data_IF_866027176922
#
_entry.id   IF_866027176922
#
_cell.length_a   1.000
_cell.length_b   1.000
_cell.length_c   1.000
_cell.angle_alpha   90.00
_cell.angle_beta   90.00
_cell.angle_gamma   90.00
#
_symmetry.space_group_name_H-M   'P 1'
#
loop_
_entity.id
_entity.type
_entity.pdbx_description
1 polymer ?
#
# COMPACT_ATOMS: atom_id res chain seq x y z
N UNK A 1 25.50 0.24 14.47
CA UNK A 1 25.43 1.90 13.53
C UNK A 1 24.56 1.41 12.37
N UNK A 2 23.62 2.37 12.32
CA UNK A 2 23.08 2.74 10.66
C UNK A 2 23.96 3.59 10.08
N UNK A 3 23.99 2.58 8.35
CA UNK A 3 24.17 3.63 7.53
C UNK A 3 23.01 4.56 6.57
N UNK A 4 23.46 5.81 6.51
CA UNK A 4 22.52 6.51 5.84
C UNK A 4 22.34 6.63 4.72
N UNK A 5 22.04 5.48 4.01
CA UNK A 5 21.76 5.20 2.42
C UNK A 5 20.63 6.72 1.91
N UNK A 6 20.59 7.66 1.36
CA UNK A 6 19.89 8.46 0.33
C UNK A 6 20.77 8.63 -0.83
N UNK A 7 19.57 8.02 -1.74
CA UNK A 7 19.19 8.10 -2.67
C UNK A 7 19.52 9.57 -3.77
N UNK A 8 19.48 10.92 -3.09
CA UNK A 8 20.04 11.88 -3.54
C UNK A 8 21.05 12.71 -3.81
N UNK A 9 21.87 13.28 -4.39
CA UNK A 9 22.76 13.78 -4.13
C UNK A 9 22.67 15.04 -3.21
N UNK A 10 23.22 15.24 -1.85
CA UNK A 10 23.53 16.33 -1.31
C UNK A 10 23.50 18.15 -1.47
N UNK A 11 23.85 18.14 -3.05
CA UNK A 11 24.28 19.24 -3.71
C UNK A 11 23.07 19.17 -4.68
N UNK A 12 21.69 19.94 -4.38
CA UNK A 12 20.76 20.07 -5.67
C UNK A 12 21.31 21.55 -6.40
N UNK A 13 21.80 21.56 -7.56
CA UNK A 13 21.88 22.75 -8.76
C UNK A 13 21.38 24.30 -8.24
N UNK A 14 19.98 23.77 -7.65
CA UNK A 14 19.44 24.88 -7.55
C UNK A 14 20.17 26.05 -5.56
N UNK A 15 20.67 26.70 -6.43
CA UNK A 15 21.25 27.63 -4.82
C UNK A 15 20.96 28.91 -5.37
N UNK A 16 20.74 29.58 -4.40
CA UNK A 16 20.33 30.79 -4.84
C UNK A 16 21.28 31.27 -4.13
N UNK A 17 21.53 32.92 -4.87
CA UNK A 17 22.85 33.71 -4.89
C UNK A 17 23.01 33.93 -2.77
N UNK A 18 24.14 34.25 -2.13
CA UNK A 18 24.18 34.75 -1.15
C UNK A 18 23.44 36.10 -0.92
N UNK A 19 23.05 36.36 0.12
CA UNK A 19 21.87 37.17 0.18
C UNK A 19 20.84 37.83 -0.16
N UNK A 20 20.34 37.06 -1.12
CA UNK A 20 19.36 37.08 -1.96
C UNK A 20 17.88 37.60 -1.28
N UNK A 21 17.30 36.47 0.01
CA UNK A 21 16.15 37.11 0.71
C UNK A 21 16.35 38.33 1.57
N UNK A 22 17.63 38.15 1.94
CA UNK A 22 18.13 39.57 2.82
C UNK A 22 18.22 40.85 2.32
N UNK A 23 18.23 40.79 0.68
CA UNK A 23 18.06 42.31 -0.10
C UNK A 23 16.92 41.98 -0.47
N UNK A 24 16.59 40.98 -0.49
CA UNK A 24 14.52 40.78 -1.29
C UNK A 24 14.09 42.42 -1.71
N UNK A 25 13.52 42.27 0.10
CA UNK A 25 12.80 43.93 0.21
C UNK A 25 13.35 44.89 0.10
N UNK A 26 14.57 45.21 0.52
CA UNK A 26 15.10 46.22 0.07
C UNK A 26 15.07 47.07 -1.82
N UNK A 27 15.41 45.80 -2.66
CA UNK A 27 15.19 45.68 -4.14
C UNK A 27 14.02 45.90 -4.61
N UNK A 28 13.20 45.38 -3.94
CA UNK A 28 11.48 45.27 -4.49
C UNK A 28 10.94 46.76 -4.06
N UNK A 29 11.36 47.11 -2.71
CA UNK A 29 10.93 48.65 -2.37
C UNK A 29 11.64 49.64 -3.43
N UNK A 30 12.87 49.39 -3.85
CA UNK A 30 13.75 50.41 -4.50
C UNK A 30 13.18 49.99 -5.81
N UNK A 31 12.45 49.12 -6.60
CA UNK A 31 11.57 48.93 -7.56
C UNK A 31 10.48 49.50 -7.75
N UNK A 32 9.77 49.61 -6.47
CA UNK A 32 8.39 50.54 -6.50
C UNK A 32 8.69 51.92 -6.36
N UNK A 33 9.67 52.20 -5.47
CA UNK A 33 9.81 53.90 -5.65
C UNK A 33 9.97 54.34 -6.88
N UNK A 34 11.12 53.65 -8.08
CA UNK A 34 11.33 53.71 -9.09
C UNK A 34 10.38 53.83 -10.13
N UNK A 35 9.34 52.75 -9.61
CA UNK A 35 8.17 52.89 -10.44
C UNK A 35 7.02 54.17 -10.23
N UNK A 36 7.50 54.84 -8.80
CA UNK A 36 6.37 55.54 -8.68
C UNK A 36 6.59 57.00 -9.32
N UNK A 37 7.67 57.04 -10.17
CA UNK A 37 8.07 57.91 -11.45
C UNK A 37 7.82 57.37 -12.83
N UNK A 38 7.03 56.22 -13.13
CA UNK A 38 6.56 56.16 -13.98
C UNK A 38 5.40 56.47 -14.00
N UNK A 39 4.86 57.39 -14.94
CA UNK A 39 3.53 57.81 -15.36
C UNK A 39 3.52 56.80 -16.27
N UNK A 40 1.86 56.09 -15.42
CA UNK A 40 1.08 55.08 -16.10
C UNK A 40 0.37 56.10 -17.54
N UNK A 41 0.20 55.07 -18.49
CA UNK A 41 0.14 55.74 -19.50
C UNK A 41 -1.14 56.08 -19.38
N UNK A 42 -1.66 58.14 -19.23
CA UNK A 42 -2.89 58.20 -18.90
C UNK A 42 -4.26 58.05 -19.30
N UNK A 43 -4.63 57.45 -18.61
CA UNK A 43 -6.27 56.43 -18.20
C UNK A 43 -6.93 56.14 -19.08
N UNK A 44 -6.15 55.91 -20.18
CA UNK A 44 -6.82 55.63 -21.52
C UNK A 44 -6.39 53.95 -21.81
N UNK A 45 -7.28 52.99 -20.95
CA UNK A 45 -7.48 51.66 -21.15
C UNK A 45 -6.43 51.01 -22.05
N UNK A 46 -5.51 50.56 -22.02
CA UNK A 46 -4.27 50.26 -22.69
C UNK A 46 -4.88 48.60 -23.25
N UNK A 47 -5.30 48.68 -22.74
CA UNK A 47 -6.46 46.68 -22.91
C UNK A 47 -7.78 46.97 -23.73
N UNK A 48 -7.94 47.81 -25.41
CA UNK A 48 -8.57 48.15 -25.33
C UNK A 48 -9.16 46.75 -26.41
N UNK A 49 -10.27 45.72 -26.54
CA UNK A 49 -10.57 45.17 -27.62
C UNK A 49 -11.11 45.63 -29.01
N UNK A 50 -10.90 45.77 -29.65
CA UNK A 50 -11.39 46.36 -31.05
C UNK A 50 -13.30 46.03 -30.97
N UNK A 51 -13.92 47.04 -31.26
CA UNK A 51 -15.16 47.51 -31.79
C UNK A 51 -15.66 46.04 -32.52
N UNK A 52 -16.85 45.53 -31.62
CA UNK A 52 -17.33 44.18 -32.03
C UNK A 52 -16.85 43.10 -32.26
N UNK A 53 -15.46 42.85 -31.49
CA UNK A 53 -14.50 41.70 -30.70
C UNK A 53 -15.85 40.73 -30.20
N UNK A 54 -16.17 40.88 -29.78
CA UNK A 54 -16.88 39.70 -29.19
C UNK A 54 -19.02 39.41 -30.04
N UNK A 55 -18.68 39.83 -30.86
CA UNK A 55 -19.86 39.35 -32.20
C UNK A 55 -19.77 38.59 -32.53
N UNK A 56 -18.18 38.50 -33.14
CA UNK A 56 -17.75 37.44 -33.98
C UNK A 56 -17.10 36.69 -33.19
N UNK A 57 -16.57 36.32 -31.70
CA UNK A 57 -16.57 36.08 -31.20
C UNK A 57 -16.42 34.37 -31.35
N UNK A 58 -17.69 34.19 -30.96
CA UNK A 58 -18.62 32.65 -31.30
C UNK A 58 -18.58 32.37 -32.38
N UNK A 59 -18.98 32.54 -33.78
CA UNK A 59 -18.52 31.85 -34.47
C UNK A 59 -17.33 31.53 -34.83
N UNK A 60 -15.92 32.28 -34.54
CA UNK A 60 -15.12 32.04 -34.84
C UNK A 60 -14.13 30.60 -33.56
N UNK A 61 -15.06 30.53 -32.99
CA UNK A 61 -14.22 29.81 -32.05
C UNK A 61 -15.47 28.17 -32.42
N UNK A 62 -16.55 28.37 -32.89
CA UNK A 62 -17.12 27.43 -33.71
C UNK A 62 -16.42 26.40 -34.70
N UNK A 63 -16.03 27.53 -35.70
CA UNK A 63 -15.42 27.60 -37.02
C UNK A 63 -14.41 26.79 -36.53
N UNK A 64 -13.61 27.43 -35.85
CA UNK A 64 -11.65 26.63 -35.30
C UNK A 64 -12.46 25.46 -34.79
N UNK A 65 -13.34 25.22 -33.93
CA UNK A 65 -13.62 23.78 -33.50
C UNK A 65 -14.06 22.50 -34.63
N UNK A 66 -14.61 23.29 -35.64
CA UNK A 66 -15.11 22.42 -36.48
C UNK A 66 -14.30 22.33 -37.58
N UNK A 67 -13.18 22.58 -38.20
CA UNK A 67 -11.96 22.96 -38.64
C UNK A 67 -11.17 21.84 -38.18
N UNK A 68 -10.83 21.42 -36.79
CA UNK A 68 -10.26 20.28 -37.16
C UNK A 68 -9.36 19.55 -37.73
N UNK A 69 -8.40 19.42 -38.34
CA UNK A 69 -8.17 18.64 -39.54
C UNK A 69 -8.36 17.34 -38.52
N UNK A 70 -9.11 16.74 -39.24
CA UNK A 70 -9.70 14.98 -38.89
C UNK A 70 -8.23 14.27 -38.73
N UNK A 71 -7.75 14.58 -37.32
CA UNK A 71 -6.48 13.40 -36.79
C UNK A 71 -6.45 12.53 -37.57
N UNK A 72 -5.20 12.17 -38.05
CA UNK A 72 -5.38 10.57 -38.98
C UNK A 72 -5.33 9.71 -37.45
N UNK A 73 -6.28 8.69 -37.46
CA UNK A 73 -6.08 7.51 -35.99
C UNK A 73 -5.78 6.75 -36.87
N UNK A 74 -4.71 5.96 -36.14
CA UNK A 74 -4.05 5.41 -36.59
C UNK A 74 -4.13 4.45 -35.34
N UNK A 75 -4.59 2.68 -35.74
CA UNK A 75 -4.70 1.88 -34.55
C UNK A 75 -3.68 1.48 -34.12
N UNK A 76 -3.37 1.51 -32.60
CA UNK A 76 -2.21 1.19 -32.33
C UNK A 76 -1.59 0.40 -31.92
N UNK A 77 -2.88 -1.33 -31.29
CA UNK A 77 -2.83 -2.08 -31.46
C UNK A 77 -3.29 -2.87 -32.65
N UNK A 78 -2.68 -3.70 -33.22
CA UNK A 78 -2.84 -4.96 -34.27
C UNK A 78 -2.59 -6.26 -34.02
N UNK A 79 -3.77 -6.62 -34.02
CA UNK A 79 -4.07 -7.75 -33.10
C UNK A 79 -3.67 -9.08 -33.81
N UNK A 80 -2.81 -9.01 -34.82
CA UNK A 80 -1.86 -9.94 -35.67
C UNK A 80 -0.67 -10.32 -34.64
N UNK A 81 -0.32 -9.27 -33.85
CA UNK A 81 0.85 -9.47 -33.14
C UNK A 81 0.89 -9.81 -31.76
N UNK A 82 -0.04 -9.29 -31.07
CA UNK A 82 -0.84 -9.60 -29.78
C UNK A 82 -1.31 -11.41 -29.38
N UNK A 83 -1.56 -11.84 -30.39
CA UNK A 83 -1.02 -13.73 -30.11
C UNK A 83 0.30 -14.12 -30.60
N UNK A 84 1.77 -13.60 -31.14
CA UNK A 84 2.89 -13.74 -30.70
C UNK A 84 3.34 -13.40 -29.68
N UNK A 85 2.91 -11.81 -29.39
CA UNK A 85 3.67 -11.43 -27.72
C UNK A 85 3.06 -12.25 -26.86
N UNK A 86 1.75 -12.74 -26.64
CA UNK A 86 1.25 -13.94 -25.96
C UNK A 86 1.96 -15.10 -25.70
N UNK A 87 2.32 -15.76 -26.89
CA UNK A 87 2.64 -16.73 -26.91
C UNK A 87 4.58 -16.47 -25.99
N UNK A 88 5.28 -15.68 -26.72
CA UNK A 88 6.37 -15.26 -25.98
C UNK A 88 6.24 -15.11 -24.49
N UNK A 89 5.17 -14.62 -23.98
CA UNK A 89 4.59 -14.50 -22.61
C UNK A 89 4.52 -15.57 -22.20
N UNK A 90 4.01 -16.58 -22.61
CA UNK A 90 3.52 -17.80 -21.93
C UNK A 90 5.17 -18.25 -21.94
N UNK A 91 5.94 -18.52 -22.85
CA UNK A 91 7.04 -19.47 -22.62
C UNK A 91 7.97 -19.02 -21.49
N UNK A 92 7.69 -17.19 -21.28
CA UNK A 92 8.63 -16.90 -20.18
C UNK A 92 8.04 -17.11 -19.24
N UNK A 93 7.03 -17.12 -18.88
CA UNK A 93 5.89 -17.45 -17.87
C UNK A 93 6.35 -19.29 -17.07
N UNK A 94 6.32 -20.24 -18.46
CA UNK A 94 7.11 -21.95 -18.29
C UNK A 94 8.47 -21.67 -17.82
N UNK A 95 8.94 -20.67 -17.97
CA UNK A 95 10.61 -20.47 -17.91
C UNK A 95 10.84 -20.16 -16.54
N UNK A 96 10.16 -19.20 -16.33
CA UNK A 96 10.67 -18.58 -14.63
C UNK A 96 9.36 -19.00 -13.65
N UNK A 97 8.32 -19.78 -14.09
CA UNK A 97 7.00 -19.87 -13.36
C UNK A 97 7.95 -21.07 -12.31
N UNK A 98 9.24 -22.31 -12.85
CA UNK A 98 9.82 -22.72 -12.09
C UNK A 98 10.68 -22.58 -11.09
N UNK A 99 11.23 -21.09 -10.99
CA UNK A 99 11.78 -19.58 -10.06
C UNK A 99 10.93 -19.24 -9.12
N UNK A 100 10.10 -19.10 -9.36
CA UNK A 100 8.93 -19.18 -8.29
C UNK A 100 8.24 -19.74 -7.67
N UNK A 101 8.45 -20.77 -6.53
CA UNK A 101 7.40 -21.69 -6.12
C UNK A 101 6.33 -20.61 -4.95
N UNK A 102 5.55 -20.78 -6.10
CA UNK A 102 4.22 -20.30 -5.28
C UNK A 102 3.37 -21.11 -3.94
N UNK A 103 4.03 -20.07 -2.92
CA UNK A 103 3.74 -20.93 -1.67
C UNK A 103 2.28 -20.88 -1.58
N UNK A 104 1.83 -22.44 -1.86
CA UNK A 104 0.18 -22.67 -1.63
C UNK A 104 0.20 -22.52 -0.06
N UNK A 105 -0.12 -21.71 0.51
CA UNK A 105 -0.15 -22.10 2.02
C UNK A 105 -1.05 -23.28 2.18
N UNK A 106 -0.07 -24.07 2.71
CA UNK A 106 -0.84 -25.48 3.09
C UNK A 106 -1.39 -24.67 4.74
N UNK A 107 -2.66 -25.35 5.47
CA UNK A 107 -3.49 -25.56 6.12
C UNK A 107 -2.76 -25.97 7.33
N UNK A 108 -2.37 -25.00 8.26
CA UNK A 108 -1.69 -25.33 9.57
C UNK A 108 -1.90 -26.60 10.11
N UNK A 109 -1.18 -27.63 10.51
CA UNK A 109 -1.20 -29.06 11.19
C UNK A 109 -0.79 -28.36 12.55
N UNK A 110 -2.06 -30.03 13.17
CA UNK A 110 -0.95 -30.03 14.84
C UNK A 110 0.90 -30.69 14.47
N UNK A 111 0.96 -30.73 13.27
CA UNK A 111 2.68 -30.93 13.31
C UNK A 111 3.48 -29.96 12.80
N UNK A 112 2.92 -28.80 12.77
CA UNK A 112 3.51 -27.36 12.87
C UNK A 112 3.43 -26.49 14.06
N UNK A 113 2.84 -26.87 14.94
CA UNK A 113 2.83 -26.24 16.24
C UNK A 113 4.52 -26.65 17.04
N UNK A 114 5.18 -26.21 17.14
CA UNK A 114 6.30 -26.43 17.88
C UNK A 114 6.61 -26.54 19.45
N UNK A 115 6.88 -27.75 19.90
CA UNK A 115 6.74 -28.01 21.57
C UNK A 115 7.36 -26.99 22.26
N UNK A 116 8.18 -26.08 21.80
CA UNK A 116 8.79 -24.79 22.60
C UNK A 116 7.61 -23.49 22.63
N UNK A 117 6.93 -23.54 21.42
CA UNK A 117 5.68 -22.96 21.98
C UNK A 117 4.59 -23.16 23.04
N UNK A 118 4.38 -24.57 23.03
CA UNK A 118 3.26 -25.04 23.89
C UNK A 118 3.71 -24.90 25.15
N UNK A 119 5.25 -25.16 25.36
CA UNK A 119 5.80 -24.83 26.51
C UNK A 119 5.97 -23.45 27.23
N UNK A 120 5.97 -22.76 26.52
CA UNK A 120 6.01 -21.22 26.74
C UNK A 120 4.73 -20.50 27.35
N UNK A 121 3.99 -21.16 26.44
CA UNK A 121 2.11 -21.02 26.16
C UNK A 121 1.42 -21.91 27.86
N UNK A 122 2.01 -22.83 28.18
CA UNK A 122 1.54 -23.67 29.36
C UNK A 122 2.42 -22.79 30.73
N UNK A 123 3.77 -22.32 30.61
CA UNK A 123 4.15 -21.97 31.44
C UNK A 123 3.30 -20.00 31.66
N UNK A 124 3.28 -19.75 30.61
CA UNK A 124 2.98 -18.24 31.14
C UNK A 124 1.49 -18.53 31.55
N UNK A 125 0.54 -19.54 31.17
CA UNK A 125 -0.30 -19.45 31.84
C UNK A 125 -0.85 -20.12 33.37
N UNK A 126 -0.08 -20.52 33.66
CA UNK A 126 0.64 -20.70 35.51
C UNK A 126 1.27 -19.46 35.99
N UNK A 127 1.75 -18.84 35.05
CA UNK A 127 2.22 -17.22 36.13
C UNK A 127 0.95 -16.65 36.17
N UNK A 128 0.85 -16.59 34.74
CA UNK A 128 -0.69 -15.44 34.56
C UNK A 128 -2.17 -16.10 35.81
N UNK A 129 -2.08 -17.26 36.01
CA UNK A 129 -2.88 -17.96 36.82
C UNK A 129 -3.89 -18.39 36.21
N UNK A 130 -4.50 -18.09 35.05
CA UNK A 130 -5.36 -18.94 34.12
C UNK A 130 -5.42 -20.45 34.15
N UNK A 131 -4.20 -20.80 34.48
CA UNK A 131 -3.94 -22.01 33.99
C UNK A 131 -3.34 -22.72 35.52
N UNK A 132 -4.43 -23.56 36.58
CA UNK A 132 -4.27 -23.70 37.80
C UNK A 132 -4.60 -25.15 38.00
N UNK A 133 -3.87 -26.01 37.17
CA UNK A 133 -3.57 -27.94 37.22
C UNK A 133 -3.10 -28.04 38.71
N UNK A 134 -3.84 -28.61 39.56
CA UNK A 134 -3.12 -29.12 40.19
C UNK A 134 -2.92 -30.86 40.09
N UNK A 135 -1.90 -31.74 40.54
CA UNK A 135 -1.67 -33.25 40.21
C UNK A 135 -2.55 -33.79 40.43
N UNK A 136 -3.45 -33.55 41.43
CA UNK A 136 -4.54 -34.34 41.31
C UNK A 136 -6.31 -34.13 39.74
N UNK A 137 -5.75 -33.13 39.66
CA UNK A 137 -6.71 -32.58 38.34
C UNK A 137 -6.45 -33.13 37.18
N UNK A 138 -5.21 -33.54 36.81
CA UNK A 138 -3.87 -33.82 35.92
C UNK A 138 -4.49 -34.84 35.74
N UNK A 139 -4.80 -36.05 36.61
CA UNK A 139 -5.43 -37.57 36.76
C UNK A 139 -6.70 -37.35 36.12
N UNK A 140 -7.50 -36.63 36.66
CA UNK A 140 -9.08 -36.69 35.55
C UNK A 140 -9.07 -36.69 34.34
N UNK A 141 -8.11 -35.18 33.86
CA UNK A 141 -8.09 -34.99 32.83
C UNK A 141 -7.25 -36.12 31.45
N UNK A 142 -6.19 -37.13 32.02
CA UNK A 142 -5.55 -38.31 31.35
C UNK A 142 -6.15 -39.82 31.43
N UNK A 143 -7.48 -39.65 32.36
CA UNK A 143 -8.39 -40.76 32.70
C UNK A 143 -9.77 -40.37 32.13
N UNK A 144 -10.12 -41.73 31.23
CA UNK A 144 -11.65 -41.50 30.88
C UNK A 144 -12.55 -42.79 31.59
N UNK A 145 -13.40 -42.40 32.00
CA UNK A 145 -14.17 -43.65 32.78
C UNK A 145 -13.13 -44.89 33.44
N UNK A 146 -12.03 -44.13 34.21
CA UNK A 146 -11.11 -44.77 34.61
C UNK A 146 -10.25 -45.77 33.96
N UNK A 147 -10.10 -45.30 32.81
CA UNK A 147 -8.79 -46.18 31.54
C UNK A 147 -8.29 -45.16 31.41
N UNK A 148 -6.80 -45.02 31.60
CA UNK A 148 -6.14 -44.02 31.11
C UNK A 148 -6.07 -43.92 29.00
N UNK A 149 -6.18 -42.66 29.22
CA UNK A 149 -6.30 -41.88 27.40
C UNK A 149 -5.38 -42.51 27.05
N UNK A 150 -5.12 -42.88 25.53
CA UNK A 150 -4.15 -43.68 24.98
C UNK A 150 -3.77 -42.90 23.59
N UNK A 151 -2.03 -42.81 23.04
CA UNK A 151 -2.20 -42.05 21.82
C UNK A 151 -3.10 -42.17 20.77
N UNK A 152 -3.12 -43.64 20.73
CA UNK A 152 -4.15 -43.94 19.47
C UNK A 152 -5.24 -43.03 19.67
N UNK A 153 -6.10 -42.38 20.82
CA UNK A 153 -7.52 -41.77 20.84
C UNK A 153 -7.46 -40.52 20.22
N UNK A 154 -6.13 -40.11 20.03
CA UNK A 154 -5.86 -38.43 19.30
C UNK A 154 -5.62 -38.87 18.04
N UNK A 155 -5.54 -39.92 17.22
CA UNK A 155 -4.80 -40.37 16.08
C UNK A 155 -6.63 -40.04 15.24
N UNK A 156 -7.40 -39.82 15.61
CA UNK A 156 -8.97 -40.19 14.94
C UNK A 156 -9.49 -38.23 14.65
N UNK A 157 -8.80 -37.57 15.92
CA UNK A 157 -9.30 -36.27 15.31
C UNK A 157 -8.21 -35.28 14.63
N UNK A 158 -9.50 -35.22 13.58
CA UNK A 158 -9.12 -33.85 12.65
C UNK A 158 -8.77 -32.83 13.32
N UNK A 159 -7.60 -32.13 12.64
CA UNK A 159 -7.43 -30.67 12.70
C UNK A 159 -9.02 -29.58 12.55
N UNK A 160 -9.54 -29.91 11.61
CA UNK A 160 -10.93 -29.32 11.74
C UNK A 160 -11.83 -29.38 12.58
N UNK A 161 -12.06 -31.00 13.40
CA UNK A 161 -12.93 -31.32 14.08
C UNK A 161 -12.39 -30.63 15.81
N UNK A 162 -10.79 -30.32 15.76
CA UNK A 162 -10.64 -29.76 17.07
C UNK A 162 -10.76 -27.98 17.10
N UNK A 163 -10.60 -27.60 15.81
CA UNK A 163 -10.39 -25.80 15.81
C UNK A 163 -11.97 -25.74 16.03
N UNK A 164 -13.18 -26.11 15.13
CA UNK A 164 -14.46 -25.88 15.78
C UNK A 164 -15.11 -26.88 17.06
N UNK A 165 -14.40 -27.86 17.70
CA UNK A 165 -14.26 -27.49 18.97
C UNK A 165 -13.84 -26.52 19.86
N UNK A 166 -13.19 -26.20 20.01
CA UNK A 166 -12.14 -24.28 20.06
C UNK A 166 -13.06 -23.81 19.61
N UNK A 167 -13.84 -23.57 18.64
CA UNK A 167 -14.36 -22.31 18.28
C UNK A 167 -15.80 -22.30 19.11
N UNK A 168 -16.23 -23.54 19.37
CA UNK A 168 -17.80 -23.82 20.13
C UNK A 168 -17.69 -23.60 22.04
N UNK A 169 -16.10 -23.94 22.17
CA UNK A 169 -15.79 -24.06 23.49
C UNK A 169 -14.64 -23.11 23.77
N UNK A 170 -14.61 -22.11 23.59
CA UNK A 170 -13.96 -20.99 23.77
C UNK A 170 -15.09 -20.33 24.16
N UNK A 171 -15.03 -19.50 25.44
CA UNK A 171 -15.78 -18.26 25.58
C UNK A 171 -14.90 -17.06 25.41
N UNK A 172 -15.58 -15.95 24.46
CA UNK A 172 -14.89 -14.74 24.43
C UNK A 172 -13.85 -14.48 24.15
N UNK A 173 -12.58 -14.32 23.29
CA UNK A 173 -11.01 -14.50 24.17
C UNK A 173 -10.84 -13.12 24.93
N UNK A 174 -11.74 -11.85 24.60
CA UNK A 174 -11.91 -10.93 25.21
C UNK A 174 -11.89 -11.19 26.95
N UNK A 175 -12.36 -12.17 27.70
CA UNK A 175 -12.70 -12.34 28.69
C UNK A 175 -10.89 -12.76 29.53
N UNK A 176 -10.53 -13.74 28.45
CA UNK A 176 -8.75 -14.31 28.86
C UNK A 176 -7.95 -12.93 29.02
N UNK A 177 -8.30 -11.63 28.44
CA UNK A 177 -7.35 -10.52 28.20
C UNK A 177 -7.52 -9.32 29.86
N UNK A 178 -8.28 -9.54 30.49
CA UNK A 178 -9.04 -8.72 31.96
C UNK A 178 -8.02 -9.65 33.05
#
# INVERSE_FOLDING_TARGET
>A
MKTNNSKYQDKSGFRVPEDYFESFDARMMDRLKENSSFELPDTARPFKVPAGYFDDLESRILDKSRQQPKGRVINLFRSEYLYYAAAVAAIFILMLGNFYKVETTEELGWDDIEISVMENYIDEGYEMGYIDLNTFDHSEFISEDGTLIDDSDFENVSTQDALDYLDENLEDPTYILE
#
